data_IF_942541110171
#
_entry.id   IF_942541110171
#
_cell.length_a   1.000
_cell.length_b   1.000
_cell.length_c   1.000
_cell.angle_alpha   90.00
_cell.angle_beta   90.00
_cell.angle_gamma   90.00
#
_symmetry.space_group_name_H-M   'P 1'
#
loop_
_entity.id
_entity.type
_entity.pdbx_description
1 polymer ?
#
# COMPACT_ATOMS: atom_id res chain seq x y z
N UNK A 1 -2.81 -6.36 5.26
CA UNK A 1 -3.46 -5.77 4.02
C UNK A 1 -2.04 -4.86 3.57
N UNK A 2 -1.30 -5.39 2.50
CA UNK A 2 -0.22 -4.49 2.33
C UNK A 2 -0.10 -4.87 1.02
N UNK A 3 -1.23 -4.08 0.44
CA UNK A 3 -1.42 -4.27 -1.49
C UNK A 3 0.24 -2.61 -1.87
N UNK A 4 1.18 -3.38 -1.52
CA UNK A 4 2.38 -2.49 -1.72
C UNK A 4 1.99 -2.32 -3.62
N UNK A 5 1.28 -1.76 -4.04
CA UNK A 5 2.18 -1.65 -5.56
C UNK A 5 3.10 -1.75 -5.72
N UNK A 6 3.73 -2.82 -6.23
CA UNK A 6 5.21 -2.78 -6.70
C UNK A 6 5.44 -1.78 -8.25
N UNK A 7 5.50 -0.52 -8.05
CA UNK A 7 5.76 0.64 -9.19
C UNK A 7 7.62 0.20 -9.75
N UNK A 8 8.35 -0.15 -9.11
CA UNK A 8 9.66 0.02 -9.52
C UNK A 8 10.53 -0.90 -10.09
N UNK A 9 9.82 -1.98 -10.43
CA UNK A 9 10.68 -2.96 -11.59
C UNK A 9 9.87 -3.48 -12.61
N UNK A 10 10.18 -3.55 -14.01
CA UNK A 10 9.42 -3.73 -15.29
C UNK A 10 9.64 -5.33 -15.20
N UNK A 11 10.72 -5.97 -14.43
CA UNK A 11 11.09 -7.37 -14.37
C UNK A 11 10.44 -8.03 -13.11
N UNK A 12 9.59 -7.90 -12.78
CA UNK A 12 8.77 -8.97 -11.17
C UNK A 12 7.85 -9.68 -12.00
N UNK A 13 8.48 -10.86 -12.65
CA UNK A 13 7.43 -11.77 -13.15
C UNK A 13 6.30 -11.99 -12.23
N UNK A 14 5.06 -12.50 -12.70
CA UNK A 14 3.96 -12.74 -12.26
C UNK A 14 3.87 -13.70 -10.96
N UNK A 15 4.83 -14.32 -11.10
CA UNK A 15 5.24 -15.38 -9.44
C UNK A 15 5.64 -14.63 -8.69
N UNK A 16 6.02 -13.86 -8.38
CA UNK A 16 6.69 -12.63 -7.29
C UNK A 16 5.67 -11.92 -6.78
N UNK A 17 4.48 -11.02 -7.99
CA UNK A 17 3.27 -11.13 -7.07
C UNK A 17 2.43 -11.46 -6.89
N UNK A 18 2.00 -12.72 -7.32
CA UNK A 18 1.67 -13.95 -6.44
C UNK A 18 1.66 -14.31 -5.52
N UNK A 19 3.64 -14.44 -4.87
CA UNK A 19 4.13 -15.22 -3.70
C UNK A 19 3.78 -14.12 -2.87
N UNK A 20 3.96 -12.60 -3.07
CA UNK A 20 3.62 -11.58 -2.12
C UNK A 20 2.26 -11.60 -1.63
N UNK A 21 1.64 -11.37 -2.84
CA UNK A 21 -0.12 -11.59 -2.27
C UNK A 21 -0.55 -12.72 -1.37
N UNK A 22 -0.23 -13.57 -1.86
CA UNK A 22 -0.51 -14.79 -0.89
C UNK A 22 0.38 -15.30 0.21
N UNK A 23 1.05 -14.52 0.27
CA UNK A 23 2.43 -14.83 1.83
C UNK A 23 1.81 -14.79 3.07
N UNK A 24 0.34 -14.28 2.97
CA UNK A 24 -0.69 -14.31 4.46
C UNK A 24 -1.24 -15.36 4.52
N UNK A 25 -1.86 -16.25 3.19
CA UNK A 25 -2.77 -17.20 3.15
C UNK A 25 -1.17 -18.27 3.36
N UNK A 26 -0.61 -18.13 2.89
CA UNK A 26 0.77 -19.37 3.18
C UNK A 26 1.24 -19.55 4.73
N UNK A 27 1.28 -18.93 5.04
CA UNK A 27 1.59 -18.37 6.81
C UNK A 27 0.54 -19.35 7.34
N UNK A 28 -0.83 -19.08 7.06
CA UNK A 28 -1.74 -19.16 7.84
C UNK A 28 -1.96 -21.09 7.87
N UNK A 29 -2.19 -21.21 6.55
CA UNK A 29 -1.85 -22.40 6.24
C UNK A 29 -1.11 -23.54 6.39
N UNK A 30 0.51 -22.53 6.69
CA UNK A 30 1.08 -23.19 7.66
C UNK A 30 1.63 -23.72 9.05
N UNK A 31 1.09 -22.12 9.61
CA UNK A 31 0.91 -22.14 11.29
C UNK A 31 0.01 -22.35 11.78
N UNK A 32 -1.27 -22.37 11.43
CA UNK A 32 -2.46 -22.76 11.54
C UNK A 32 -2.88 -21.11 12.76
N UNK A 33 -2.42 -20.45 12.51
CA UNK A 33 -1.73 -18.88 13.47
C UNK A 33 -1.85 -18.35 12.15
N UNK A 34 -2.81 -16.37 12.83
CA UNK A 34 -2.66 -15.93 11.51
C UNK A 34 -0.98 -15.05 11.61
N UNK A 35 -0.37 -14.12 11.22
CA UNK A 35 0.69 -13.68 11.18
C UNK A 35 1.21 -12.48 11.52
N UNK A 36 0.77 -13.13 12.93
CA UNK A 36 0.95 -11.72 13.72
C UNK A 36 1.75 -10.81 14.38
N UNK A 37 3.24 -12.10 14.67
CA UNK A 37 4.37 -11.05 14.80
C UNK A 37 4.84 -10.50 13.73
N UNK A 38 4.31 -10.65 12.28
CA UNK A 38 5.17 -9.86 11.34
C UNK A 38 4.34 -8.90 11.30
N UNK A 39 2.86 -8.64 11.39
CA UNK A 39 1.98 -7.54 11.59
C UNK A 39 2.30 -6.47 12.03
N UNK A 40 3.14 -7.35 13.83
CA UNK A 40 3.60 -6.16 14.90
C UNK A 40 4.44 -5.43 14.28
N UNK A 41 5.53 -5.84 14.00
CA UNK A 41 7.05 -5.79 13.22
C UNK A 41 6.89 -4.90 12.36
N UNK A 42 5.86 -5.09 10.93
CA UNK A 42 5.33 -4.30 10.29
C UNK A 42 4.50 -2.58 10.77
N UNK A 43 3.90 -2.85 11.87
CA UNK A 43 3.72 -1.71 12.38
C UNK A 43 4.43 -0.78 13.15
N UNK A 44 5.10 -1.41 14.08
CA UNK A 44 6.48 -1.01 14.94
C UNK A 44 7.27 0.19 13.22
N UNK A 45 7.76 -0.63 12.28
CA UNK A 45 8.54 -0.23 11.53
C UNK A 45 8.20 1.06 10.89
N UNK A 46 6.61 0.91 10.66
CA UNK A 46 6.00 1.74 9.83
C UNK A 46 5.70 3.32 10.93
N UNK A 47 5.96 2.98 11.93
CA UNK A 47 5.60 4.03 12.92
C UNK A 47 7.04 4.92 13.57
N UNK A 48 7.63 3.74 13.26
CA UNK A 48 9.48 4.39 13.47
C UNK A 48 10.05 5.19 12.01
N UNK A 49 9.41 4.87 10.82
CA UNK A 49 9.76 5.19 10.21
C UNK A 49 9.02 6.48 9.79
N UNK A 50 8.09 6.78 10.21
CA UNK A 50 7.17 7.75 9.79
C UNK A 50 7.43 8.74 11.39
N UNK A 51 7.97 8.62 12.38
CA UNK A 51 8.71 9.45 13.30
C UNK A 51 10.15 9.97 13.21
N UNK A 52 10.82 8.94 12.74
CA UNK A 52 12.18 9.09 12.93
C UNK A 52 12.99 9.77 11.33
N UNK A 53 12.10 9.31 10.44
CA UNK A 53 12.42 9.47 9.01
C UNK A 53 12.40 8.17 8.61
N UNK A 54 12.90 8.09 6.97
CA UNK A 54 13.36 6.87 6.33
C UNK A 54 14.81 7.53 5.36
N UNK A 55 15.71 6.28 5.69
CA UNK A 55 16.87 7.28 5.11
C UNK A 55 17.44 7.46 3.82
N UNK A 56 18.44 8.79 3.75
CA UNK A 56 18.56 9.35 2.59
C UNK A 56 18.40 8.35 0.91
N UNK A 57 18.01 8.66 0.43
CA UNK A 57 17.86 8.55 -1.30
C UNK A 57 16.61 6.46 -1.33
N UNK A 58 15.93 6.67 0.07
CA UNK A 58 15.03 5.50 0.06
C UNK A 58 13.79 5.94 0.22
N UNK A 59 12.79 4.92 -0.30
CA UNK A 59 11.18 5.30 0.30
C UNK A 59 10.97 3.84 1.47
N UNK A 60 9.47 4.43 1.47
CA UNK A 60 8.81 2.96 2.34
C UNK A 60 7.39 2.91 1.55
N UNK A 61 6.36 2.10 1.79
CA UNK A 61 4.91 2.16 1.38
C UNK A 61 4.41 2.45 2.78
N UNK A 62 3.69 3.77 2.39
CA UNK A 62 2.27 3.71 3.13
C UNK A 62 1.19 4.08 2.48
N UNK A 63 0.27 3.85 3.50
CA UNK A 63 -1.16 4.30 2.89
C UNK A 63 -1.38 5.66 3.54
N UNK A 64 -1.48 6.38 2.56
CA UNK A 64 -1.84 7.85 2.81
C UNK A 64 -3.07 8.49 2.03
N UNK A 65 -3.41 9.31 2.90
CA UNK A 65 -4.50 10.02 1.96
C UNK A 65 -4.32 10.32 0.69
N UNK A 66 -5.00 10.03 -0.41
CA UNK A 66 -4.30 10.33 -1.96
C UNK A 66 -5.01 11.66 -2.04
N UNK A 67 -3.71 12.68 -2.56
CA UNK A 67 -3.81 14.02 -3.36
C UNK A 67 -3.95 14.30 -4.78
N UNK A 68 -4.34 12.81 -5.84
CA UNK A 68 -4.48 13.16 -6.81
C UNK A 68 -3.10 12.22 -7.53
N UNK A 69 -1.90 11.83 -6.93
CA UNK A 69 -1.11 11.91 -7.23
C UNK A 69 -1.08 10.27 -7.92
N UNK A 70 -0.45 10.15 -8.95
CA UNK A 70 -0.12 9.08 -9.94
C UNK A 70 -2.07 9.03 -10.93
N UNK A 71 -2.45 9.66 -10.56
CA UNK A 71 -3.98 9.68 -11.20
C UNK A 71 -4.76 9.06 -10.31
N UNK A 72 -4.68 8.82 -8.99
CA UNK A 72 -5.54 8.12 -8.00
C UNK A 72 -6.65 9.41 -7.86
N UNK A 73 -7.87 8.79 -7.34
CA UNK A 73 -8.65 9.65 -7.40
C UNK A 73 -8.48 10.33 -5.94
N UNK A 74 -8.76 11.33 -5.66
CA UNK A 74 -8.53 12.48 -3.74
C UNK A 74 -9.73 11.48 -2.85
N UNK A 75 -9.25 11.49 -2.06
CA UNK A 75 -10.55 11.37 -1.09
C UNK A 75 -10.45 9.84 -0.88
N UNK A 76 -9.78 8.73 -1.21
CA UNK A 76 -8.95 7.42 -0.48
C UNK A 76 -7.74 7.68 -0.01
N UNK A 77 -7.91 6.16 1.45
CA UNK A 77 -6.25 5.72 1.93
C UNK A 77 -6.19 4.89 0.37
N UNK A 78 -4.82 5.16 -0.08
CA UNK A 78 -4.09 4.68 -1.05
C UNK A 78 -2.60 4.31 -0.53
N UNK A 79 -2.21 2.68 -0.72
CA UNK A 79 -1.20 2.51 -0.65
C UNK A 79 -0.01 3.44 -2.15
N UNK A 80 1.14 4.55 -1.19
CA UNK A 80 2.42 5.05 -1.81
C UNK A 80 3.87 4.77 -1.91
N UNK A 81 4.23 5.29 -2.42
CA UNK A 81 6.30 5.16 -1.90
C UNK A 81 6.24 6.36 -1.30
N UNK A 82 6.59 6.85 -0.05
CA UNK A 82 6.42 8.18 0.52
C UNK A 82 8.15 8.26 1.32
N UNK A 83 8.81 9.31 1.53
CA UNK A 83 9.70 9.62 2.26
C UNK A 83 8.51 10.51 3.70
N UNK A 84 9.68 10.06 4.40
CA UNK A 84 9.33 10.42 5.73
C UNK A 84 10.38 11.19 6.55
N UNK A 85 10.18 12.38 6.63
CA UNK A 85 11.03 13.91 7.32
C UNK A 85 10.36 14.07 8.90
N UNK A 86 10.55 14.40 9.74
CA UNK A 86 10.43 14.67 11.00
C UNK A 86 8.92 14.99 11.46
N UNK A 87 8.25 13.51 11.00
CA UNK A 87 6.74 13.21 11.52
C UNK A 87 6.26 13.58 10.44
N UNK A 88 6.23 14.12 9.15
CA UNK A 88 5.99 14.31 7.86
C UNK A 88 6.32 13.47 6.31
N UNK A 89 5.09 13.04 6.03
CA UNK A 89 5.91 12.23 5.09
C UNK A 89 4.98 13.12 3.86
N UNK A 90 6.35 12.06 2.47
CA UNK A 90 5.74 13.24 1.31
C UNK A 90 5.33 11.92 -0.42
N UNK A 91 4.56 12.13 -0.84
CA UNK A 91 4.99 10.98 -1.81
C UNK A 91 5.41 11.32 -2.69
N UNK A 92 6.28 10.42 -2.97
CA UNK A 92 7.67 10.49 -4.38
C UNK A 92 7.09 10.67 -5.60
N UNK A 93 7.18 11.83 -6.27
CA UNK A 93 7.06 12.03 -7.58
C UNK A 93 8.20 11.56 -8.62
N UNK A 94 7.19 11.31 -9.67
CA UNK A 94 8.15 11.29 -10.83
C UNK A 94 8.84 9.94 -11.42
N UNK A 95 8.43 8.75 -10.52
CA UNK A 95 8.23 7.62 -10.93
C UNK A 95 7.58 7.22 -12.12
N UNK A 96 7.96 6.41 -13.34
CA UNK A 96 7.30 5.87 -14.37
C UNK A 96 6.57 4.67 -14.07
N UNK A 97 5.43 4.99 -14.83
CA UNK A 97 4.41 3.34 -14.81
C UNK A 97 4.22 2.87 -15.71
N UNK A 98 4.67 2.06 -15.68
CA UNK A 98 4.33 1.09 -16.79
C UNK A 98 2.65 0.57 -17.09
N UNK A 99 2.55 -0.23 -18.42
CA UNK A 99 1.11 -0.57 -18.80
C UNK A 99 0.48 -1.26 -17.73
N UNK A 100 1.39 -2.81 -17.56
CA UNK A 100 1.17 -3.69 -16.09
C UNK A 100 0.57 -3.17 -14.68
N UNK A 101 1.75 -2.05 -14.32
CA UNK A 101 1.69 -1.58 -13.31
C UNK A 101 0.85 -0.52 -13.01
N UNK A 102 0.28 -0.20 -14.01
CA UNK A 102 -0.60 1.26 -14.23
C UNK A 102 -2.34 0.25 -13.78
N UNK A 103 -2.69 -0.50 -14.89
CA UNK A 103 -3.77 -1.39 -14.65
C UNK A 103 -4.19 -2.20 -13.39
N UNK A 104 -2.94 -2.74 -12.93
CA UNK A 104 -2.63 -3.13 -11.19
C UNK A 104 -3.31 -2.16 -10.41
N UNK A 105 -2.72 -0.30 -10.63
CA UNK A 105 -2.73 0.87 -9.96
C UNK A 105 -4.33 1.08 -9.91
N UNK A 106 -4.95 0.92 -10.78
CA UNK A 106 -6.70 1.23 -11.23
C UNK A 106 -7.32 0.00 -10.47
N UNK A 107 -7.51 -1.17 -11.13
CA UNK A 107 -7.83 -1.94 -10.18
C UNK A 107 -7.96 -1.66 -8.70
N UNK A 108 -7.14 -1.80 -7.88
CA UNK A 108 -6.29 -1.72 -6.29
C UNK A 108 -7.33 -0.27 -5.86
N UNK A 109 -7.52 1.13 -6.67
CA UNK A 109 -7.63 2.04 -6.81
C UNK A 109 -9.72 1.96 -6.98
N UNK A 110 -9.87 1.03 -7.78
CA UNK A 110 -11.36 0.46 -7.85
C UNK A 110 -11.99 -0.22 -6.87
N UNK A 111 -11.22 -1.12 -6.20
CA UNK A 111 -11.43 -1.97 -5.06
C UNK A 111 -11.96 -1.06 -4.16
N UNK A 112 -10.82 0.52 -3.90
CA UNK A 112 -10.98 0.79 -2.62
C UNK A 112 -11.80 1.99 -2.48
N UNK A 113 -12.22 2.50 -3.77
CA UNK A 113 -13.80 3.26 -4.21
C UNK A 113 -14.84 2.58 -3.70
N UNK A 114 -15.21 1.27 -4.41
CA UNK A 114 -15.67 0.19 -4.03
C UNK A 114 -16.06 -0.08 -2.41
N UNK A 115 -14.72 -0.46 -1.70
CA UNK A 115 -15.25 -0.30 -0.38
C UNK A 115 -15.71 0.59 0.36
N UNK A 116 -15.05 1.94 -0.14
CA UNK A 116 -15.70 3.38 0.46
C UNK A 116 -16.75 3.58 -0.20
N UNK A 117 -17.36 3.32 -0.89
CA UNK A 117 -18.68 3.31 -1.04
C UNK A 117 -20.17 2.47 -0.02
N UNK A 118 -19.40 1.66 0.13
CA UNK A 118 -20.14 0.01 0.87
C UNK A 118 -20.33 1.01 2.39
N UNK A 119 -18.85 1.57 2.44
CA UNK A 119 -18.90 1.80 4.04
C UNK A 119 -19.70 2.75 4.34
N UNK A 120 -19.60 3.80 3.39
CA UNK A 120 -21.11 5.17 3.56
C UNK A 120 -22.07 4.72 3.43
N UNK A 121 -22.56 3.89 2.94
CA UNK A 121 -24.15 3.49 3.12
C UNK A 121 -24.30 2.70 4.41
N UNK A 122 -23.60 2.27 5.28
CA UNK A 122 -23.61 1.78 6.03
C UNK A 122 -23.59 3.25 7.27
N UNK A 123 -23.60 3.98 7.05
CA UNK A 123 -23.40 5.58 7.60
C UNK A 123 -24.54 6.18 7.25
N UNK A 124 -25.80 6.00 6.21
CA UNK A 124 -26.61 6.62 5.36
C UNK A 124 -27.93 6.27 6.69
N UNK A 125 -28.01 4.95 7.01
CA UNK A 125 -28.96 4.51 8.24
C UNK A 125 -29.27 5.03 9.24
N UNK A 126 -29.72 6.56 9.39
CA UNK A 126 -30.08 6.97 10.46
C UNK A 126 -31.26 8.34 9.71
#
# INVERSE_FOLDING_TARGET
MVSTVIITLPRLNTEFITTVQQRGATIIKARKLSSALSAASAACDHIRDWVLGTPKGTWVSMGVYSDGSYGIHPGIMYSFPVTCEKGQWSIVNGLKIDELSREKMDATAKELMDEKTLAYSCLIDD
#
